data_IF_033603791663
#
_entry.id   IF_033603791663
#
_cell.length_a   1.000
_cell.length_b   1.000
_cell.length_c   1.000
_cell.angle_alpha   90.00
_cell.angle_beta   90.00
_cell.angle_gamma   90.00
#
_symmetry.space_group_name_H-M   'P 1'
#
loop_
_entity.id
_entity.type
_entity.pdbx_description
1 polymer ?
#
# COMPACT_ATOMS: atom_id res chain seq x y z
N UNK A 1 62.97 -24.56 8.99
CA UNK A 1 62.44 -22.95 9.57
C UNK A 1 61.75 -23.12 10.80
N UNK A 2 61.93 -22.20 11.75
CA UNK A 2 61.54 -21.77 12.73
C UNK A 2 60.01 -21.59 12.78
N UNK A 3 59.14 -22.56 13.27
CA UNK A 3 57.50 -21.71 13.52
C UNK A 3 57.04 -20.95 14.30
N UNK A 4 57.03 -19.87 14.47
CA UNK A 4 56.81 -18.89 15.59
C UNK A 4 55.58 -19.13 15.92
N UNK A 5 55.75 -18.76 17.37
CA UNK A 5 54.01 -19.20 18.21
C UNK A 5 53.51 -18.32 17.96
N UNK A 6 51.80 -18.05 17.45
CA UNK A 6 51.47 -16.95 17.36
C UNK A 6 50.80 -15.99 18.40
N UNK A 7 51.76 -15.20 17.91
CA UNK A 7 51.70 -13.99 18.79
C UNK A 7 50.24 -13.06 18.88
N UNK A 8 49.96 -12.91 20.17
CA UNK A 8 48.86 -12.00 19.54
C UNK A 8 49.23 -10.24 19.43
N UNK A 9 48.08 -9.70 18.48
CA UNK A 9 48.26 -8.65 17.98
C UNK A 9 48.53 -7.73 19.22
N UNK A 10 49.27 -6.60 19.19
CA UNK A 10 49.34 -5.21 19.62
C UNK A 10 48.13 -4.72 20.32
N UNK A 11 48.05 -3.78 21.67
CA UNK A 11 46.51 -2.86 21.24
C UNK A 11 46.22 -2.58 20.18
N UNK A 12 47.00 -1.49 19.23
CA UNK A 12 46.75 -0.91 17.85
C UNK A 12 45.74 -1.66 17.33
N UNK A 13 46.24 -2.87 16.82
CA UNK A 13 45.72 -4.21 15.65
C UNK A 13 44.54 -4.21 16.55
N UNK A 14 44.44 -4.48 17.68
CA UNK A 14 42.92 -5.08 18.07
C UNK A 14 42.16 -3.64 18.72
N UNK A 15 42.49 -2.62 18.67
CA UNK A 15 41.85 -1.45 18.63
C UNK A 15 41.45 -1.05 17.47
N UNK A 16 41.74 -1.17 16.00
CA UNK A 16 42.25 -1.14 14.70
C UNK A 16 41.11 -2.41 14.25
N UNK A 17 41.14 -3.58 14.52
CA UNK A 17 40.32 -4.68 13.68
C UNK A 17 39.07 -4.70 14.83
N UNK A 18 39.02 -3.78 15.90
CA UNK A 18 37.48 -3.88 16.85
C UNK A 18 36.84 -2.55 16.10
N UNK A 19 37.69 -1.76 15.95
CA UNK A 19 36.58 -0.50 15.11
C UNK A 19 36.59 -0.81 13.82
N UNK A 20 36.93 -1.62 12.84
CA UNK A 20 36.54 -2.33 11.62
C UNK A 20 35.52 -3.35 11.68
N UNK A 21 35.49 -4.07 12.78
CA UNK A 21 34.23 -5.28 12.49
C UNK A 21 32.95 -4.34 13.40
N UNK A 22 33.24 -3.60 14.16
CA UNK A 22 32.19 -2.49 14.89
C UNK A 22 31.67 -1.64 13.64
N UNK A 23 32.15 -1.45 12.55
CA UNK A 23 31.87 -0.61 11.92
C UNK A 23 30.70 -1.45 10.62
N UNK A 24 31.77 -2.47 10.28
CA UNK A 24 30.77 -3.35 9.50
C UNK A 24 29.32 -3.60 10.08
N UNK A 25 29.08 -3.86 11.67
CA UNK A 25 28.20 -4.27 12.39
C UNK A 25 27.44 -3.38 12.38
N UNK A 26 27.46 -2.15 12.27
CA UNK A 26 27.07 -0.91 12.25
C UNK A 26 25.74 -0.59 10.96
N UNK A 27 27.14 -0.68 9.70
CA UNK A 27 26.66 -0.62 8.74
C UNK A 27 25.60 -1.75 8.14
N UNK A 28 25.44 -2.98 8.21
CA UNK A 28 24.83 -3.67 8.26
C UNK A 28 23.49 -3.81 8.94
N UNK A 29 23.70 -3.74 9.80
CA UNK A 29 22.14 -2.77 10.60
C UNK A 29 21.29 -1.81 10.10
N UNK A 30 22.00 -0.93 9.50
CA UNK A 30 21.62 0.78 8.65
C UNK A 30 21.15 -0.16 7.67
N UNK A 31 21.97 -0.94 6.85
CA UNK A 31 21.77 -1.25 5.45
C UNK A 31 19.98 -2.10 5.52
N UNK A 32 20.11 -2.83 6.59
CA UNK A 32 18.83 -3.59 6.88
C UNK A 32 17.84 -3.05 7.48
N UNK A 33 17.95 -2.15 7.71
CA UNK A 33 16.79 -0.99 8.82
C UNK A 33 16.63 0.08 7.15
N UNK A 34 17.63 0.28 6.13
CA UNK A 34 17.00 0.23 5.06
C UNK A 34 16.44 -0.66 3.88
N UNK A 35 16.69 -1.61 3.92
CA UNK A 35 15.68 -2.76 3.46
C UNK A 35 14.49 -2.54 3.61
N UNK A 36 14.10 -2.86 5.53
CA UNK A 36 12.64 -2.77 5.42
C UNK A 36 12.13 -2.00 5.04
N UNK A 37 12.73 -0.59 5.65
CA UNK A 37 11.79 1.00 5.79
C UNK A 37 11.56 1.06 4.13
N UNK A 38 12.58 0.92 2.89
CA UNK A 38 12.48 1.50 1.83
C UNK A 38 12.20 0.38 0.87
N UNK A 39 10.98 0.14 1.23
CA UNK A 39 9.92 -0.60 0.32
C UNK A 39 9.02 0.92 0.32
N UNK A 40 9.58 1.28 -1.30
CA UNK A 40 8.90 2.77 -1.93
C UNK A 40 7.25 2.50 -1.97
N UNK A 41 7.16 1.58 -2.21
CA UNK A 41 5.41 0.83 -2.49
C UNK A 41 4.65 1.21 -1.46
N UNK A 42 5.29 0.44 0.14
CA UNK A 42 5.12 1.02 1.33
C UNK A 42 4.47 2.14 1.70
N UNK A 43 5.90 2.98 1.59
CA UNK A 43 6.18 4.36 1.64
C UNK A 43 4.84 4.77 1.38
N UNK A 44 4.80 4.77 -0.18
CA UNK A 44 3.74 5.73 -1.06
C UNK A 44 2.53 5.03 -0.66
N UNK A 45 2.30 3.74 -0.41
CA UNK A 45 0.66 3.46 -0.60
C UNK A 45 0.37 3.51 0.77
N UNK A 46 1.00 2.99 1.72
CA UNK A 46 0.55 3.11 3.77
C UNK A 46 0.52 4.62 4.21
N UNK A 47 1.54 5.15 3.88
CA UNK A 47 1.34 6.96 4.09
C UNK A 47 1.01 7.29 5.60
N UNK A 48 1.14 6.70 6.50
CA UNK A 48 0.57 7.08 7.74
C UNK A 48 1.65 6.70 8.71
N UNK A 49 2.36 7.36 9.53
CA UNK A 49 3.55 7.01 10.50
C UNK A 49 2.77 6.31 11.95
N UNK A 50 2.31 5.55 11.79
CA UNK A 50 2.38 4.85 13.17
C UNK A 50 2.76 5.33 14.41
N UNK A 51 2.51 6.48 14.97
CA UNK A 51 3.07 6.44 16.48
C UNK A 51 1.85 6.22 17.36
N UNK A 52 1.57 4.81 17.80
CA UNK A 52 0.90 4.51 18.68
C UNK A 52 1.30 3.34 19.56
N UNK A 53 1.35 3.41 21.09
CA UNK A 53 1.60 2.69 21.33
C UNK A 53 0.81 1.08 21.72
N UNK A 54 1.45 0.13 21.40
CA UNK A 54 0.65 -1.08 21.51
C UNK A 54 0.30 -1.98 22.91
N UNK A 55 -0.63 -1.82 23.53
CA UNK A 55 -0.98 -2.65 24.99
C UNK A 55 -0.50 -3.83 24.83
N UNK A 56 -0.39 -4.64 24.32
CA UNK A 56 -0.55 -6.52 24.07
C UNK A 56 1.31 -6.65 24.04
N UNK A 57 2.33 -5.60 23.47
CA UNK A 57 3.91 -5.93 23.46
C UNK A 57 4.46 -4.76 24.46
N UNK A 58 3.44 -3.64 25.19
CA UNK A 58 4.37 -2.79 25.74
C UNK A 58 5.22 -2.19 25.10
N UNK A 59 4.89 -1.49 24.08
CA UNK A 59 5.43 -1.10 22.81
C UNK A 59 5.22 0.15 22.14
N UNK A 60 6.31 1.21 22.31
CA UNK A 60 5.80 2.53 21.06
C UNK A 60 5.68 1.62 19.33
N UNK A 61 5.36 1.70 18.82
CA UNK A 61 5.50 1.81 18.07
C UNK A 61 5.43 2.40 16.99
N UNK A 62 7.22 2.52 16.17
CA UNK A 62 6.87 3.75 15.07
C UNK A 62 7.16 3.48 13.24
N UNK A 63 6.41 2.14 13.38
CA UNK A 63 6.50 1.59 11.93
C UNK A 63 5.41 2.31 11.20
N UNK A 64 5.40 1.83 9.67
CA UNK A 64 4.28 2.54 8.67
C UNK A 64 3.04 1.38 9.05
N UNK A 65 1.52 2.00 9.33
CA UNK A 65 0.70 1.11 9.61
C UNK A 65 0.59 0.81 8.03
N UNK A 66 0.23 -0.63 7.89
CA UNK A 66 0.17 -1.45 6.70
C UNK A 66 -1.24 -1.74 6.56
N UNK A 67 -2.13 -1.66 7.36
CA UNK A 67 -3.72 -1.91 7.42
C UNK A 67 -4.45 -0.68 6.80
N UNK A 68 -3.88 0.66 6.55
CA UNK A 68 -4.87 1.56 6.53
C UNK A 68 -3.92 1.99 5.21
N UNK A 69 -4.41 1.78 3.75
CA UNK A 69 -4.55 2.32 2.84
C UNK A 69 -4.60 3.61 2.28
N UNK A 70 -4.58 4.34 3.48
CA UNK A 70 -4.65 5.40 3.26
C UNK A 70 -3.69 6.68 2.59
N UNK A 71 -2.62 6.13 2.41
CA UNK A 71 -1.58 6.77 1.38
C UNK A 71 -2.02 6.90 -0.26
N UNK A 72 -0.59 7.73 -0.60
CA UNK A 72 -1.43 8.47 -1.99
C UNK A 72 -1.35 6.96 -2.99
N UNK A 73 -0.79 5.74 -3.09
CA UNK A 73 -1.57 4.54 -3.53
C UNK A 73 -3.00 4.59 -3.50
N UNK A 74 -3.35 4.57 -1.74
CA UNK A 74 -4.54 4.11 -1.52
C UNK A 74 -5.85 5.43 -2.41
N UNK A 75 -5.20 6.75 -2.07
CA UNK A 75 -6.08 7.49 -2.69
C UNK A 75 -6.43 7.40 -4.07
N UNK A 76 -5.47 6.87 -4.88
CA UNK A 76 -5.25 6.97 -6.40
C UNK A 76 -5.76 5.29 -6.92
N UNK A 77 -6.27 4.58 -5.80
CA UNK A 77 -6.88 3.43 -6.03
C UNK A 77 -8.34 3.92 -6.00
N UNK A 78 -8.55 4.87 -4.98
CA UNK A 78 -10.42 4.96 -4.58
C UNK A 78 -10.82 5.73 -5.82
N UNK A 79 -10.04 6.48 -5.81
CA UNK A 79 -10.13 7.90 -7.71
C UNK A 79 -10.77 6.81 -8.91
N UNK A 80 -9.69 5.49 -8.96
CA UNK A 80 -9.75 4.86 -10.37
C UNK A 80 -10.57 3.83 -10.23
N UNK A 81 -10.72 3.39 -8.91
CA UNK A 81 -12.15 1.97 -8.70
C UNK A 81 -13.01 2.97 -8.66
N UNK A 82 -13.33 3.85 -7.83
CA UNK A 82 -14.52 4.55 -7.24
C UNK A 82 -15.14 5.58 -8.10
N UNK A 83 -14.02 6.40 -9.04
CA UNK A 83 -14.69 7.51 -9.66
C UNK A 83 -15.00 7.00 -11.40
N UNK A 84 -13.63 6.18 -11.25
CA UNK A 84 -13.57 5.94 -12.94
C UNK A 84 -14.56 5.00 -13.45
N UNK A 85 -13.80 3.59 -13.41
CA UNK A 85 -14.68 2.33 -13.08
C UNK A 85 -16.47 2.04 -13.06
N UNK A 86 -16.50 2.33 -11.47
CA UNK A 86 -17.83 2.77 -11.36
C UNK A 86 -18.73 3.46 -12.19
N UNK A 87 -18.18 4.66 -12.47
CA UNK A 87 -19.04 5.26 -13.34
C UNK A 87 -19.18 4.65 -14.72
N UNK A 88 -18.32 4.25 -15.01
CA UNK A 88 -18.67 3.20 -16.47
C UNK A 88 -19.38 2.06 -16.10
N UNK A 89 -19.54 1.80 -15.36
CA UNK A 89 -20.29 0.42 -14.70
C UNK A 89 -21.91 1.00 -14.60
N UNK A 90 -21.91 1.89 -13.81
CA UNK A 90 -23.35 2.39 -13.83
C UNK A 90 -24.25 3.18 -15.63
N UNK A 91 -23.30 3.56 -16.16
CA UNK A 91 -23.20 4.40 -17.29
C UNK A 91 -23.67 2.76 -18.19
N UNK A 92 -22.83 1.74 -18.62
CA UNK A 92 -23.35 0.73 -19.19
C UNK A 92 -24.92 -0.11 -18.69
N UNK A 93 -24.82 0.03 -17.02
CA UNK A 93 -25.83 -0.64 -16.52
C UNK A 93 -26.97 0.18 -16.98
N UNK A 94 -26.90 1.38 -17.08
CA UNK A 94 -28.13 2.13 -17.21
C UNK A 94 -28.64 2.20 -18.72
N UNK A 95 -27.71 2.01 -19.44
CA UNK A 95 -27.85 2.23 -20.94
C UNK A 95 -28.47 0.32 -21.19
N UNK A 96 -27.76 -0.86 -20.64
CA UNK A 96 -28.22 -1.80 -21.26
C UNK A 96 -29.84 -1.94 -20.64
N UNK A 97 -30.53 -1.59 -19.47
CA UNK A 97 -31.49 -1.32 -18.80
C UNK A 97 -32.76 -0.72 -20.08
N UNK A 98 -32.02 0.25 -20.13
CA UNK A 98 -33.03 1.30 -20.97
C UNK A 98 -33.60 0.69 -22.51
N UNK A 99 -32.23 -0.16 -22.76
CA UNK A 99 -32.18 -1.00 -24.31
C UNK A 99 -33.36 -1.78 -23.94
N UNK A 100 -32.96 -3.35 -22.64
CA UNK A 100 -34.03 -4.01 -22.81
C UNK A 100 -35.37 -3.43 -22.50
N UNK A 101 -35.53 -2.18 -21.90
CA UNK A 101 -36.94 -1.47 -21.30
C UNK A 101 -37.37 -1.03 -22.93
N UNK A 102 -36.59 -0.80 -23.92
CA UNK A 102 -37.23 -0.61 -25.08
C UNK A 102 -37.66 -1.41 -25.97
N UNK A 103 -36.81 -2.68 -26.20
CA UNK A 103 -37.32 -3.81 -27.12
C UNK A 103 -38.30 -4.40 -26.58
N UNK A 104 -38.72 -4.63 -25.33
CA UNK A 104 -39.42 -5.08 -24.95
C UNK A 104 -40.85 -4.36 -25.00
N UNK A 105 -41.07 -2.97 -25.52
CA UNK A 105 -42.00 -2.24 -25.62
C UNK A 105 -42.52 -1.76 -24.38
N UNK A 106 -42.12 -1.74 -23.40
CA UNK A 106 -42.11 -1.23 -22.19
C UNK A 106 -42.32 0.04 -21.82
N UNK A 107 -41.60 1.23 -22.20
CA UNK A 107 -41.66 2.91 -22.97
C UNK A 107 -43.25 3.30 -23.76
N UNK A 108 -43.42 2.01 -24.47
CA UNK A 108 -44.70 2.18 -25.10
C UNK A 108 -46.16 1.76 -24.57
N UNK A 109 -45.99 1.30 -23.43
CA UNK A 109 -46.82 0.55 -22.56
C UNK A 109 -47.74 1.62 -22.16
N UNK A 110 -48.01 2.79 -21.82
CA UNK A 110 -48.40 3.90 -21.68
C UNK A 110 -49.11 4.84 -23.18
N UNK A 111 -48.58 4.38 -24.72
CA UNK A 111 -48.72 5.28 -25.35
C UNK A 111 -49.86 5.02 -25.68
N UNK A 112 -50.70 3.55 -25.30
CA UNK A 112 -52.25 3.59 -25.74
C UNK A 112 -53.49 4.05 -25.47
N UNK A 113 -52.66 4.98 -24.78
CA UNK A 113 -54.26 6.07 -23.30
C UNK A 113 -54.43 7.15 -24.52
N UNK A 114 -52.75 7.70 -25.39
CA UNK A 114 -52.89 8.76 -25.47
C UNK A 114 -53.89 9.64 -26.64
N UNK A 115 -54.87 9.00 -26.61
CA UNK A 115 -56.18 9.55 -27.44
C UNK A 115 -57.55 8.66 -27.06
N UNK A 116 -57.58 8.46 -25.49
CA UNK A 116 -59.12 7.80 -25.88
C UNK A 116 -59.19 8.72 -24.88
N UNK A 117 -61.22 9.19 -25.26
CA UNK A 117 -61.85 10.30 -25.30
C UNK A 117 -62.19 9.40 -23.54
N UNK A 118 -62.09 10.86 -22.64
CA UNK A 118 -62.47 10.31 -21.13
C UNK A 118 -64.08 10.66 -21.19
N UNK A 119 -64.59 9.72 -21.13
CA UNK A 119 -65.97 9.56 -21.18
C UNK A 119 -66.60 10.24 -19.98
#
# INVERSE_FOLDING_TARGET
>A
MGVYPPVAGGPIYWALRNTFLGARRTSCRLMRAYDMNWDISKVVCNGVPRNSYNPSVNEWIWNVDTDLWNGAGGKAWFILSGQVMFTFFWSFSLYTLLERWYVNGKIDTFSKWQGRPTD
#
